data_IF_310578777591
#
_entry.id   IF_310578777591
#
_cell.length_a   1.000
_cell.length_b   1.000
_cell.length_c   1.000
_cell.angle_alpha   90.00
_cell.angle_beta   90.00
_cell.angle_gamma   90.00
#
_symmetry.space_group_name_H-M   'P 1'
#
loop_
_entity.id
_entity.type
_entity.pdbx_description
1 polymer ?
#
# COMPACT_ATOMS: atom_id res chain seq x y z
N UNK A 1 17.14 -19.07 38.15
CA UNK A 1 15.95 -19.34 38.20
C UNK A 1 15.48 -18.19 37.45
N UNK A 2 15.11 -18.51 35.93
CA UNK A 2 14.63 -17.45 35.21
C UNK A 2 12.98 -16.67 36.04
N UNK A 3 13.03 -15.56 36.38
CA UNK A 3 12.03 -14.94 37.41
C UNK A 3 10.59 -14.92 36.38
N UNK A 4 9.63 -15.02 37.13
CA UNK A 4 8.11 -15.18 36.58
C UNK A 4 7.88 -13.73 35.76
N UNK A 5 8.67 -12.96 35.91
CA UNK A 5 8.50 -11.44 35.66
C UNK A 5 9.20 -11.55 34.20
N UNK A 6 10.11 -12.01 34.16
CA UNK A 6 11.03 -11.71 32.46
C UNK A 6 9.98 -13.06 31.65
N UNK A 7 9.90 -14.30 32.54
CA UNK A 7 9.11 -14.86 30.79
C UNK A 7 7.79 -14.01 31.12
N UNK A 8 6.94 -13.14 31.53
CA UNK A 8 5.66 -12.27 31.28
C UNK A 8 6.22 -11.33 30.42
N UNK A 9 7.35 -10.79 30.81
CA UNK A 9 8.08 -9.09 29.96
C UNK A 9 8.70 -9.83 28.01
N UNK A 10 9.11 -11.58 28.26
CA UNK A 10 9.54 -11.80 27.26
C UNK A 10 7.97 -12.09 26.31
N UNK A 11 7.10 -12.79 27.12
CA UNK A 11 5.85 -13.05 26.23
C UNK A 11 4.77 -11.95 25.55
N UNK A 12 5.20 -10.93 26.17
CA UNK A 12 4.48 -9.14 25.75
C UNK A 12 5.16 -8.95 24.99
N UNK A 13 6.29 -8.78 25.03
CA UNK A 13 7.62 -8.06 23.72
C UNK A 13 7.39 -9.22 22.34
N UNK A 14 7.25 -10.75 22.69
CA UNK A 14 7.23 -10.93 21.77
C UNK A 14 5.36 -11.16 21.19
N UNK A 15 4.50 -10.75 21.87
CA UNK A 15 3.43 -10.53 21.62
C UNK A 15 3.13 -9.14 20.52
N UNK A 16 3.81 -8.40 20.63
CA UNK A 16 4.17 -7.03 20.31
C UNK A 16 4.36 -7.12 18.88
N UNK A 17 5.92 -7.43 19.07
CA UNK A 17 6.03 -7.81 18.00
C UNK A 17 5.62 -8.62 16.69
N UNK A 18 5.15 -9.71 17.25
CA UNK A 18 4.30 -10.20 16.01
C UNK A 18 3.06 -9.91 15.49
N UNK A 19 2.06 -8.85 16.71
CA UNK A 19 1.18 -7.95 16.25
C UNK A 19 1.99 -7.06 15.14
N UNK A 20 3.09 -6.05 15.43
CA UNK A 20 3.14 -5.31 14.48
C UNK A 20 3.82 -5.74 13.19
N UNK A 21 4.47 -7.07 12.98
CA UNK A 21 4.44 -7.64 12.19
C UNK A 21 3.14 -7.94 10.95
N UNK A 22 2.20 -8.83 11.68
CA UNK A 22 1.00 -9.03 10.90
C UNK A 22 0.40 -7.61 10.83
N UNK A 23 0.11 -6.26 11.66
CA UNK A 23 -0.31 -5.19 10.55
C UNK A 23 0.78 -4.80 10.07
N UNK A 24 1.90 -4.66 9.56
CA UNK A 24 2.70 -4.47 8.25
C UNK A 24 2.15 -5.34 7.12
N UNK A 25 2.33 -6.16 7.27
CA UNK A 25 1.75 -7.70 6.23
C UNK A 25 0.27 -6.82 5.62
N UNK A 26 -0.64 -6.70 6.79
CA UNK A 26 -1.55 -6.63 6.13
C UNK A 26 -1.87 -5.25 5.28
N UNK A 27 -1.10 -4.02 5.91
CA UNK A 27 -0.84 -3.17 5.56
C UNK A 27 -0.38 -3.02 3.90
N UNK A 28 0.49 -3.46 4.29
CA UNK A 28 1.34 -3.77 2.55
C UNK A 28 0.38 -4.24 1.62
N UNK A 29 -0.45 -5.56 2.07
CA UNK A 29 -1.41 -6.19 0.89
C UNK A 29 -2.29 -5.66 0.76
N UNK A 30 -3.06 -4.42 1.83
CA UNK A 30 -4.41 -3.97 1.35
C UNK A 30 -3.64 -2.66 0.24
N UNK A 31 -2.31 -2.21 0.83
CA UNK A 31 -1.88 -1.32 0.25
C UNK A 31 -1.52 -1.15 -1.68
N UNK A 32 -0.93 -2.44 -2.02
CA UNK A 32 -0.80 -3.36 -2.90
C UNK A 32 -2.17 -3.31 -3.93
N UNK A 33 -2.91 -3.78 -3.23
CA UNK A 33 -4.19 -3.84 -3.82
C UNK A 33 -5.26 -2.65 -4.23
N UNK A 34 -5.08 -1.98 -3.11
CA UNK A 34 -5.96 -0.55 -3.15
C UNK A 34 -5.00 -0.09 -4.70
N UNK A 35 -4.05 -0.14 -4.78
CA UNK A 35 -2.61 0.79 -5.86
C UNK A 35 -3.12 0.54 -7.02
N UNK A 36 -3.25 -1.04 -7.01
CA UNK A 36 -3.55 -1.85 -8.36
C UNK A 36 -4.81 -1.40 -9.03
N UNK A 37 -5.57 -1.38 -7.89
CA UNK A 37 -7.33 -1.13 -8.23
C UNK A 37 -7.28 0.37 -8.92
N UNK A 38 -6.59 1.30 -8.52
CA UNK A 38 -6.33 2.67 -8.23
C UNK A 38 -5.11 3.07 -9.95
N UNK A 39 -4.50 2.34 -9.82
CA UNK A 39 -3.61 2.66 -11.57
C UNK A 39 -4.61 1.94 -11.99
N UNK A 40 -5.14 0.91 -12.11
CA UNK A 40 -6.37 0.26 -12.94
C UNK A 40 -7.15 1.27 -13.50
N UNK A 41 -8.17 1.89 -12.83
CA UNK A 41 -9.24 2.52 -13.10
C UNK A 41 -8.77 3.83 -13.77
N UNK A 42 -7.33 4.39 -13.32
CA UNK A 42 -6.41 5.20 -13.82
C UNK A 42 -6.61 5.25 -15.22
N UNK A 43 -5.78 3.84 -15.87
CA UNK A 43 -5.88 4.11 -17.22
C UNK A 43 -7.03 3.47 -17.76
N UNK A 44 -8.23 2.87 -17.31
CA UNK A 44 -9.32 2.92 -17.93
C UNK A 44 -9.81 4.38 -18.34
N UNK A 45 -10.01 5.32 -17.24
CA UNK A 45 -9.97 6.70 -17.43
C UNK A 45 -9.32 7.83 -18.99
N UNK A 46 -7.99 7.10 -18.47
CA UNK A 46 -7.45 7.61 -20.01
C UNK A 46 -7.64 7.19 -21.15
N UNK A 47 -7.97 5.94 -20.99
CA UNK A 47 -8.72 5.16 -22.63
C UNK A 47 -9.54 5.71 -23.31
N UNK A 48 -11.17 6.25 -22.14
CA UNK A 48 -12.07 6.16 -22.46
C UNK A 48 -12.13 8.53 -22.90
N UNK A 49 -10.78 8.81 -22.49
CA UNK A 49 -10.55 9.96 -23.11
C UNK A 49 -9.58 10.38 -23.96
N UNK A 50 -9.23 9.01 -25.00
CA UNK A 50 -8.83 8.96 -25.72
C UNK A 50 -6.75 9.58 -25.74
N UNK A 51 -6.86 9.28 -24.59
CA UNK A 51 -5.17 9.58 -23.74
C UNK A 51 -4.02 8.76 -23.68
N UNK A 52 -4.00 7.86 -24.67
CA UNK A 52 -3.47 6.80 -24.44
C UNK A 52 -1.67 6.85 -25.06
N UNK A 53 -1.38 8.51 -25.09
CA UNK A 53 -0.03 8.80 -25.22
C UNK A 53 0.31 8.85 -23.92
N UNK A 54 -0.70 9.29 -22.87
CA UNK A 54 -0.15 9.10 -21.39
C UNK A 54 0.33 7.67 -20.54
N UNK A 55 -0.15 7.17 -20.89
CA UNK A 55 -0.05 5.51 -20.55
C UNK A 55 1.51 5.20 -20.13
N UNK A 56 2.31 5.36 -21.18
CA UNK A 56 3.81 4.76 -20.56
C UNK A 56 4.43 6.15 -19.97
N UNK A 57 4.04 7.46 -19.81
CA UNK A 57 4.19 7.69 -18.74
C UNK A 57 3.52 7.91 -17.62
N UNK A 58 2.39 7.52 -17.10
CA UNK A 58 2.25 7.36 -15.72
C UNK A 58 2.53 6.06 -15.58
N UNK A 59 3.05 4.64 -16.35
CA UNK A 59 3.79 3.73 -15.96
C UNK A 59 5.21 3.79 -15.87
N UNK A 60 5.82 4.71 -15.79
CA UNK A 60 7.30 4.99 -15.40
C UNK A 60 7.45 6.45 -14.58
N UNK A 61 6.34 6.82 -14.71
CA UNK A 61 6.78 8.76 -13.67
C UNK A 61 5.88 8.30 -12.25
N UNK A 62 6.44 8.40 -11.64
CA UNK A 62 5.23 8.14 -10.27
C UNK A 62 5.08 9.03 -9.90
N UNK A 63 5.46 10.34 -10.06
CA UNK A 63 4.92 11.60 -9.23
C UNK A 63 4.08 12.04 -10.72
N UNK A 64 4.04 11.98 -11.57
CA UNK A 64 3.28 12.06 -12.37
C UNK A 64 2.17 11.04 -12.56
N UNK A 65 1.78 9.99 -12.34
CA UNK A 65 0.64 8.98 -11.61
C UNK A 65 0.03 9.44 -10.76
N UNK A 66 0.98 9.52 -9.69
CA UNK A 66 0.63 10.41 -8.30
C UNK A 66 -0.31 11.65 -8.55
N UNK A 67 0.06 12.47 -9.34
CA UNK A 67 -0.67 13.82 -9.82
C UNK A 67 -2.49 13.92 -10.14
N UNK A 68 -1.94 12.53 -11.35
CA UNK A 68 -3.21 12.27 -11.69
C UNK A 68 -4.10 11.12 -10.92
N UNK A 69 -3.77 10.42 -10.43
CA UNK A 69 -4.39 9.73 -9.12
C UNK A 69 -5.26 10.90 -8.54
N UNK A 70 -4.71 11.70 -7.81
CA UNK A 70 -5.63 12.94 -7.23
C UNK A 70 -6.32 13.45 -7.94
N UNK A 71 -6.36 14.21 -9.35
CA UNK A 71 -6.96 14.81 -10.38
C UNK A 71 -8.48 14.14 -10.59
N UNK A 72 -8.01 12.58 -10.30
CA UNK A 72 -9.41 11.54 -11.08
C UNK A 72 -9.98 11.20 -9.44
N UNK A 73 -9.25 12.16 -8.60
CA UNK A 73 -10.02 11.09 -6.94
C UNK A 73 -9.88 9.68 -6.71
N UNK A 74 -9.01 9.05 -7.13
CA UNK A 74 -8.19 7.77 -7.05
C UNK A 74 -7.58 7.50 -6.01
N UNK A 75 -7.02 9.02 -4.91
CA UNK A 75 -6.09 8.93 -4.05
C UNK A 75 -6.09 10.33 -3.56
#
# INVERSE_FOLDING_TARGET
MRDIASALYSREKAGQERGEKIGQERGEKIGDKTGRQALSTLLQKLLEEGRKEEFDRVLRDNEYQEKLLREYHLK
#
